data_IF_356860999561
#
_entry.id   IF_356860999561
#
_cell.length_a   1.000
_cell.length_b   1.000
_cell.length_c   1.000
_cell.angle_alpha   90.00
_cell.angle_beta   90.00
_cell.angle_gamma   90.00
#
_symmetry.space_group_name_H-M   'P 1'
#
loop_
_entity.id
_entity.type
_entity.pdbx_description
1 polymer ?
#
# COMPACT_ATOMS: atom_id res chain seq x y z
N UNK A 1 -0.65 -16.77 3.28
CA UNK A 1 0.24 -16.65 4.59
C UNK A 1 -0.62 -15.25 4.57
N UNK A 2 -0.99 -14.82 6.12
CA UNK A 2 -0.69 -13.27 6.01
C UNK A 2 0.30 -12.65 6.92
N UNK A 3 0.63 -11.86 6.66
CA UNK A 3 1.94 -11.02 6.80
C UNK A 3 1.74 -9.47 7.27
N UNK A 4 2.13 -9.46 8.61
CA UNK A 4 2.24 -7.75 9.25
C UNK A 4 3.41 -6.71 9.59
N UNK A 5 3.93 -5.88 9.11
CA UNK A 5 4.96 -4.85 9.37
C UNK A 5 4.47 -4.44 10.88
N UNK A 6 4.83 -4.23 11.88
CA UNK A 6 4.04 -3.71 12.98
C UNK A 6 5.56 -2.94 14.10
N UNK A 7 4.72 -2.34 14.95
CA UNK A 7 5.71 -1.66 15.58
C UNK A 7 4.64 -2.16 17.43
N UNK A 8 5.47 -2.25 18.32
CA UNK A 8 5.68 -3.06 19.70
C UNK A 8 6.27 -2.51 20.52
N UNK A 9 5.76 -1.70 21.38
CA UNK A 9 6.56 -0.79 22.31
C UNK A 9 7.90 0.02 21.77
N UNK A 10 8.02 0.31 20.80
CA UNK A 10 8.65 1.61 19.79
C UNK A 10 9.83 0.43 19.10
N UNK A 11 9.45 -0.99 19.34
CA UNK A 11 10.14 -1.83 18.21
C UNK A 11 9.46 -2.47 17.24
N UNK A 12 10.28 -2.27 15.72
CA UNK A 12 9.55 -2.36 14.54
C UNK A 12 10.03 -4.03 14.34
N UNK A 13 8.73 -5.12 14.16
CA UNK A 13 8.93 -6.33 13.79
C UNK A 13 8.24 -6.46 12.97
N UNK A 14 8.21 -8.03 11.97
CA UNK A 14 7.13 -8.94 11.35
C UNK A 14 6.51 -10.00 12.10
N UNK A 15 5.27 -10.25 11.62
CA UNK A 15 4.87 -11.29 12.17
C UNK A 15 3.81 -11.88 11.00
N UNK A 16 3.43 -13.36 11.38
CA UNK A 16 2.44 -13.90 10.51
C UNK A 16 1.32 -13.74 11.49
N UNK A 17 0.27 -13.16 10.52
CA UNK A 17 -1.23 -12.74 11.44
C UNK A 17 -1.73 -14.58 11.74
N UNK A 18 -2.02 -14.64 12.65
CA UNK A 18 -2.69 -16.36 13.18
C UNK A 18 -4.46 -15.93 13.82
N UNK A 19 -5.36 -16.40 13.60
CA UNK A 19 -6.52 -16.48 13.80
C UNK A 19 -7.28 -14.88 12.61
N UNK A 20 -8.31 -14.64 13.69
CA UNK A 20 -9.12 -13.63 12.85
C UNK A 20 -10.06 -12.73 13.82
N UNK A 21 -10.60 -11.16 13.65
CA UNK A 21 -11.15 -10.63 14.44
C UNK A 21 -10.20 -10.24 15.50
N UNK A 22 -11.43 -10.21 16.40
CA UNK A 22 -10.46 -9.68 18.18
C UNK A 22 -9.61 -10.58 18.62
N UNK A 23 -9.42 -11.80 18.09
CA UNK A 23 -8.75 -12.80 18.95
C UNK A 23 -7.01 -13.02 17.95
N UNK A 24 -7.13 -12.30 17.00
CA UNK A 24 -5.96 -12.13 16.10
C UNK A 24 -4.90 -12.09 16.71
N UNK A 25 -3.57 -12.74 16.79
CA UNK A 25 -2.22 -12.60 17.04
C UNK A 25 -1.67 -12.89 16.28
N UNK A 26 -0.39 -12.37 16.49
CA UNK A 26 0.65 -12.44 15.50
C UNK A 26 1.95 -13.11 16.45
N UNK A 27 2.16 -14.15 15.23
CA UNK A 27 3.67 -14.60 15.43
C UNK A 27 4.79 -14.28 14.60
N UNK A 28 5.53 -13.72 16.20
CA UNK A 28 6.66 -12.87 15.95
C UNK A 28 8.09 -12.99 15.15
N UNK A 29 8.68 -12.80 13.67
CA UNK A 29 9.28 -13.37 13.19
C UNK A 29 10.80 -13.18 13.80
N UNK A 30 11.59 -14.01 13.05
CA UNK A 30 13.03 -13.24 13.88
C UNK A 30 13.51 -12.34 12.28
N UNK A 31 12.78 -11.79 11.50
CA UNK A 31 13.17 -10.48 10.79
C UNK A 31 12.73 -10.15 9.64
N UNK A 32 12.63 -9.58 8.09
CA UNK A 32 11.93 -9.41 7.50
C UNK A 32 12.21 -10.52 6.71
N UNK A 33 10.64 -11.26 6.10
CA UNK A 33 10.36 -11.90 5.35
C UNK A 33 10.57 -11.64 3.53
N UNK A 34 10.95 -10.86 3.51
CA UNK A 34 11.08 -10.60 2.16
C UNK A 34 12.70 -10.79 1.86
N UNK A 35 13.32 -10.67 2.91
CA UNK A 35 14.56 -11.30 2.70
C UNK A 35 14.64 -12.84 3.42
N UNK A 36 13.88 -13.39 3.13
CA UNK A 36 13.94 -14.84 3.80
C UNK A 36 13.77 -15.16 5.18
N UNK A 37 13.84 -14.32 5.92
CA UNK A 37 13.40 -14.72 7.46
C UNK A 37 12.19 -14.89 7.60
N UNK A 38 11.89 -16.19 7.55
CA UNK A 38 10.29 -16.12 8.15
C UNK A 38 9.74 -17.19 8.97
N UNK A 39 11.29 -18.13 9.78
CA UNK A 39 10.86 -18.38 11.34
C UNK A 39 10.46 -17.99 12.01
N UNK A 40 8.96 -18.67 12.71
CA UNK A 40 8.87 -17.76 13.97
C UNK A 40 9.89 -17.91 15.70
N UNK A 41 10.31 -16.51 16.13
CA UNK A 41 10.85 -16.73 17.42
C UNK A 41 10.22 -17.30 18.35
N UNK A 42 8.78 -17.33 18.12
CA UNK A 42 8.09 -18.47 19.85
C UNK A 42 7.16 -17.23 20.24
N UNK A 43 7.62 -15.78 20.12
CA UNK A 43 6.90 -14.85 20.78
C UNK A 43 5.04 -14.95 20.05
N UNK A 44 4.42 -14.49 20.88
CA UNK A 44 3.04 -14.27 20.21
C UNK A 44 2.46 -12.82 20.66
N UNK A 45 1.82 -11.82 20.08
CA UNK A 45 1.74 -10.66 20.03
C UNK A 45 -0.13 -10.88 20.04
N UNK A 46 -0.86 -9.78 21.07
CA UNK A 46 -2.07 -9.78 20.22
C UNK A 46 -1.99 -8.81 19.21
N UNK A 47 -3.19 -8.64 18.33
CA UNK A 47 -2.82 -7.72 16.68
C UNK A 47 -3.46 -7.07 17.81
N UNK A 48 -4.37 -6.57 18.72
CA UNK A 48 -4.96 -5.26 19.25
C UNK A 48 -3.85 -4.39 20.07
N UNK A 49 -2.81 -4.87 20.34
CA UNK A 49 -1.38 -4.33 21.21
C UNK A 49 -0.46 -3.81 20.45
N UNK A 50 -0.44 -3.93 19.29
CA UNK A 50 0.85 -3.11 18.32
C UNK A 50 0.01 -1.78 17.45
N UNK A 51 0.85 -1.42 16.37
CA UNK A 51 0.30 -0.23 15.86
C UNK A 51 0.69 -1.09 14.29
N UNK A 52 -0.11 -1.80 13.77
CA UNK A 52 0.27 -1.63 12.32
C UNK A 52 1.14 -0.85 11.76
N UNK A 53 1.87 -1.12 10.50
CA UNK A 53 2.78 -0.73 9.88
C UNK A 53 2.41 -0.72 8.18
N UNK A 54 2.67 0.05 7.35
CA UNK A 54 2.99 -0.41 6.16
C UNK A 54 3.88 -1.65 5.61
N UNK A 55 3.20 -2.59 5.04
CA UNK A 55 3.84 -4.00 4.98
C UNK A 55 5.49 -3.93 4.35
N UNK A 56 5.88 -2.76 4.08
CA UNK A 56 7.29 -2.42 2.97
C UNK A 56 7.42 -0.90 3.39
N UNK A 57 8.73 -0.58 3.51
CA UNK A 57 9.23 0.37 3.24
C UNK A 57 9.74 0.89 1.51
N UNK A 58 9.01 0.84 0.71
CA UNK A 58 8.97 1.49 -0.57
C UNK A 58 9.96 2.71 -0.80
N UNK A 59 11.21 2.35 -1.61
CA UNK A 59 11.90 3.32 -2.07
C UNK A 59 10.77 4.55 -3.30
N UNK A 60 9.82 3.87 -4.03
CA UNK A 60 8.88 4.69 -4.51
C UNK A 60 7.34 3.65 -4.62
N UNK A 61 6.28 4.51 -4.78
CA UNK A 61 5.22 3.86 -5.10
C UNK A 61 4.56 4.22 -6.69
N UNK A 62 4.71 3.42 -7.61
CA UNK A 62 3.95 3.41 -9.04
C UNK A 62 2.39 3.20 -8.98
N UNK A 63 1.51 3.99 -9.67
CA UNK A 63 0.36 3.85 -9.50
C UNK A 63 -0.21 3.88 -10.87
N UNK A 64 -1.25 3.18 -11.04
CA UNK A 64 -1.67 3.17 -12.58
C UNK A 64 -3.17 3.22 -12.79
N UNK A 65 -3.37 4.69 -13.03
CA UNK A 65 -4.30 5.46 -12.81
C UNK A 65 -5.66 4.58 -14.58
N UNK A 66 -6.72 5.14 -14.16
CA UNK A 66 -8.03 4.47 -14.79
C UNK A 66 -8.05 3.00 -15.04
N UNK A 67 -7.24 2.33 -14.31
CA UNK A 67 -7.18 0.71 -13.93
C UNK A 67 -8.71 -0.27 -13.52
N UNK A 68 -9.81 0.20 -13.13
CA UNK A 68 -10.67 -0.31 -12.99
C UNK A 68 -11.51 0.28 -13.42
N UNK A 69 -12.17 -1.01 -14.44
CA UNK A 69 -13.23 -0.60 -15.47
C UNK A 69 -14.78 0.35 -15.31
N UNK A 70 -15.35 -0.81 -14.13
CA UNK A 70 -16.58 0.36 -13.31
C UNK A 70 -16.23 1.90 -13.42
N UNK A 71 -15.11 1.77 -12.72
CA UNK A 71 -15.03 3.56 -12.41
C UNK A 71 -14.61 4.65 -13.49
N UNK A 72 -14.12 3.92 -14.79
CA UNK A 72 -14.06 4.16 -16.02
C UNK A 72 -15.05 4.58 -16.70
N UNK A 73 -16.20 3.63 -16.47
CA UNK A 73 -17.25 3.66 -16.95
C UNK A 73 -18.76 5.20 -16.27
N UNK A 74 -18.17 4.81 -14.91
CA UNK A 74 -18.66 6.07 -13.92
C UNK A 74 -18.19 7.31 -14.30
N UNK A 75 -17.17 7.57 -14.78
CA UNK A 75 -16.41 9.35 -14.69
C UNK A 75 -16.76 9.48 -15.89
N UNK A 76 -17.69 8.05 -17.11
CA UNK A 76 -17.94 8.38 -18.29
C UNK A 76 -16.17 8.85 -19.37
N UNK A 77 -15.05 8.37 -19.02
CA UNK A 77 -14.35 8.15 -19.35
C UNK A 77 -13.79 6.74 -20.55
N UNK A 78 -13.09 7.03 -21.70
CA UNK A 78 -12.74 5.82 -22.53
C UNK A 78 -11.30 5.56 -21.81
N UNK A 79 -11.12 3.94 -21.77
CA UNK A 79 -10.14 3.26 -21.44
C UNK A 79 -8.73 3.78 -22.47
N UNK A 80 -7.79 4.06 -21.39
CA UNK A 80 -6.49 3.94 -22.57
C UNK A 80 -5.92 2.43 -23.02
N UNK A 81 -5.53 2.45 -24.24
CA UNK A 81 -4.30 1.11 -24.92
C UNK A 81 -3.29 0.90 -24.07
N UNK A 82 -2.71 2.21 -23.24
CA UNK A 82 -1.44 2.29 -22.56
C UNK A 82 -1.87 2.49 -21.67
N UNK A 83 -1.26 2.34 -20.11
CA UNK A 83 -1.61 2.45 -18.72
C UNK A 83 -1.01 3.65 -18.26
N UNK A 84 -1.94 4.39 -17.76
CA UNK A 84 -1.39 5.86 -17.37
C UNK A 84 -0.82 5.48 -16.23
N UNK A 85 0.60 6.15 -16.17
CA UNK A 85 1.17 5.37 -14.76
C UNK A 85 1.55 6.86 -14.16
N UNK A 86 1.64 7.17 -12.81
CA UNK A 86 1.96 8.35 -11.71
C UNK A 86 2.88 7.55 -10.38
N UNK A 87 3.12 8.47 -9.84
CA UNK A 87 4.00 7.86 -8.89
C UNK A 87 3.56 8.96 -7.10
N UNK A 88 3.09 8.37 -6.61
CA UNK A 88 3.08 9.00 -5.39
C UNK A 88 4.09 9.09 -4.30
N UNK A 89 4.36 9.73 -3.68
CA UNK A 89 5.74 9.72 -3.07
C UNK A 89 5.70 9.33 -1.56
N UNK A 90 7.32 8.41 -1.21
CA UNK A 90 6.68 7.62 0.24
C UNK A 90 6.41 8.07 1.40
N UNK A 91 6.76 9.48 1.13
CA UNK A 91 5.73 10.13 2.66
C UNK A 91 4.59 10.70 2.83
N UNK A 92 3.88 9.98 1.29
CA UNK A 92 2.63 9.76 1.21
C UNK A 92 1.59 8.22 2.23
N UNK A 93 3.06 7.35 2.46
CA UNK A 93 2.87 6.40 2.56
C UNK A 93 1.87 6.24 4.47
N UNK A 94 1.15 6.04 4.56
CA UNK A 94 0.50 5.84 6.31
C UNK A 94 0.33 4.40 6.78
N UNK A 95 0.42 4.03 8.01
CA UNK A 95 0.13 2.26 8.45
C UNK A 95 -1.37 2.33 8.58
N UNK A 96 -2.16 1.53 8.92
CA UNK A 96 -3.46 1.06 9.12
C UNK A 96 -3.98 2.12 10.56
N UNK A 97 -4.84 2.13 10.37
CA UNK A 97 -5.13 3.52 11.50
C UNK A 97 -4.59 4.71 11.72
N UNK A 98 -3.60 4.92 11.09
CA UNK A 98 -3.25 6.23 11.35
C UNK A 98 -3.92 7.21 10.31
N UNK A 99 -3.90 8.66 10.77
CA UNK A 99 -4.66 9.56 10.84
C UNK A 99 -4.34 10.39 8.88
N UNK A 100 -5.70 10.27 8.00
CA UNK A 100 -5.64 10.79 6.61
C UNK A 100 -5.40 12.37 7.28
N UNK A 101 -4.43 13.07 6.99
CA UNK A 101 -4.57 14.81 7.04
C UNK A 101 -5.03 15.55 5.36
N UNK A 102 -6.52 15.62 5.88
CA UNK A 102 -6.58 16.73 4.61
C UNK A 102 -6.38 17.94 4.42
N UNK A 103 -5.09 18.10 3.25
CA UNK A 103 -4.78 19.58 2.86
C UNK A 103 -5.62 20.37 2.54
N UNK A 104 -5.53 21.82 3.52
CA UNK A 104 -6.18 23.11 3.41
C UNK A 104 -6.40 23.67 1.65
N UNK A 105 -5.19 22.91 1.28
CA UNK A 105 -5.46 23.55 -0.53
C UNK A 105 -6.38 22.67 -1.54
N UNK A 106 -7.14 21.50 -0.60
CA UNK A 106 -8.42 21.26 -1.85
C UNK A 106 -9.34 21.05 -0.61
N UNK A 107 -10.82 21.19 -1.37
CA UNK A 107 -12.00 20.73 -0.57
C UNK A 107 -12.43 19.82 -0.78
N UNK A 108 -12.61 18.69 -1.73
CA UNK A 108 -12.81 17.51 -2.56
C UNK A 108 -11.78 16.70 -2.28
N UNK A 109 -11.24 15.75 -0.69
CA UNK A 109 -10.45 15.05 -0.90
C UNK A 109 -11.54 13.68 -0.78
N UNK A 110 -10.93 12.51 -1.41
CA UNK A 110 -11.75 11.51 -1.87
C UNK A 110 -10.85 9.92 -1.64
N UNK A 111 -11.53 8.74 -0.77
CA UNK A 111 -10.95 7.87 -1.11
C UNK A 111 -10.64 6.89 -2.14
N UNK A 112 -9.94 6.19 -2.60
CA UNK A 112 -9.67 5.21 -3.79
C UNK A 112 -8.76 3.99 -3.34
N UNK A 113 -9.88 2.62 -2.94
CA UNK A 113 -9.77 1.59 -2.38
C UNK A 113 -9.31 0.63 -3.48
N UNK A 114 -7.79 0.34 -3.64
CA UNK A 114 -6.68 -0.09 -4.54
C UNK A 114 -6.83 -1.40 -4.13
N UNK A 115 -6.21 -2.47 -4.91
CA UNK A 115 -5.08 -3.58 -5.12
C UNK A 115 -3.67 -3.12 -4.87
N UNK A 116 -2.76 -3.06 -4.41
CA UNK A 116 -1.52 -2.87 -3.97
C UNK A 116 -0.85 -4.12 -4.31
N UNK A 117 0.33 -4.66 -5.33
CA UNK A 117 1.17 -5.41 -5.41
C UNK A 117 2.48 -4.79 -4.50
N UNK A 118 2.94 -5.67 -3.70
CA UNK A 118 4.09 -5.62 -3.12
C UNK A 118 5.79 -6.02 -3.94
N UNK A 119 6.47 -5.13 -4.16
CA UNK A 119 7.58 -6.21 -4.92
C UNK A 119 8.98 -6.75 -4.05
N UNK A 120 8.97 -7.94 -4.30
CA UNK A 120 9.86 -8.56 -3.19
C UNK A 120 11.30 -8.30 -3.36
N UNK A 121 12.21 -8.02 -4.81
CA UNK A 121 13.12 -8.29 -4.73
C UNK A 121 13.42 -6.88 -6.11
N UNK A 122 14.60 -6.41 -6.07
CA UNK A 122 15.18 -5.75 -7.40
C UNK A 122 14.45 -6.02 -8.66
N UNK A 123 13.77 -5.52 -9.31
CA UNK A 123 13.52 -6.02 -11.06
C UNK A 123 13.71 -4.48 -11.98
N UNK A 124 14.11 -5.29 -13.11
CA UNK A 124 14.36 -4.33 -14.37
C UNK A 124 13.90 -5.29 -15.57
N UNK A 125 13.30 -4.74 -16.12
CA UNK A 125 13.52 -5.47 -17.69
C UNK A 125 12.79 -6.77 -17.87
N UNK A 126 12.01 -6.89 -16.95
CA UNK A 126 11.23 -8.31 -16.92
C UNK A 126 10.47 -8.97 -17.72
N UNK A 127 10.07 -9.74 -17.98
CA UNK A 127 9.39 -9.96 -18.81
C UNK A 127 7.95 -9.99 -18.52
N UNK A 128 7.22 -10.01 -19.41
CA UNK A 128 5.17 -10.43 -18.97
C UNK A 128 5.15 -11.50 -18.61
N UNK A 129 5.68 -12.48 -19.26
CA UNK A 129 5.20 -13.84 -18.65
C UNK A 129 6.13 -14.04 -17.18
N UNK A 130 7.43 -13.02 -16.77
CA UNK A 130 7.81 -13.60 -15.35
C UNK A 130 7.68 -12.54 -14.32
N UNK A 131 6.86 -11.22 -15.04
CA UNK A 131 6.60 -9.81 -14.58
C UNK A 131 5.83 -10.08 -12.53
N UNK A 132 4.55 -11.62 -12.77
CA UNK A 132 4.88 -11.80 -11.45
C UNK A 132 5.85 -12.44 -10.51
N UNK A 133 6.10 -13.45 -11.16
CA UNK A 133 7.39 -13.95 -10.25
C UNK A 133 8.39 -12.60 -9.72
N UNK A 134 8.29 -11.80 -10.01
CA UNK A 134 8.39 -10.35 -8.45
C UNK A 134 7.47 -9.77 -7.73
N UNK A 135 6.39 -9.94 -7.42
CA UNK A 135 5.57 -10.02 -6.78
C UNK A 135 5.84 -10.88 -5.54
N UNK A 136 6.38 -10.44 -4.48
CA UNK A 136 6.07 -10.81 -3.22
C UNK A 136 4.80 -11.04 -2.07
N UNK A 137 3.69 -10.09 -2.54
CA UNK A 137 2.47 -10.44 -1.95
C UNK A 137 1.60 -9.01 -2.40
N UNK A 138 0.03 -9.35 -1.61
CA UNK A 138 -0.55 -8.26 -2.29
C UNK A 138 -1.29 -7.29 -0.98
N UNK A 139 -1.66 -6.49 -0.77
CA UNK A 139 -2.22 -5.74 0.15
C UNK A 139 -3.35 -4.64 -0.22
N UNK A 140 -3.95 -4.17 0.20
CA UNK A 140 -5.15 -3.06 -0.30
C UNK A 140 -4.55 -1.58 0.02
N UNK A 141 -4.62 -0.74 -0.30
CA UNK A 141 -3.98 0.52 -0.70
C UNK A 141 -4.99 1.95 -0.56
N UNK A 142 -5.12 2.66 0.20
CA UNK A 142 -6.13 3.69 -0.75
C UNK A 142 -5.04 5.34 -1.02
N UNK A 143 -6.11 4.96 -2.32
CA UNK A 143 -4.87 6.37 -3.00
C UNK A 143 -5.69 7.46 -2.83
N UNK A 144 -5.31 8.58 -2.05
CA UNK A 144 -6.13 9.59 -1.36
C UNK A 144 -5.86 10.42 -2.35
N UNK A 145 -6.88 11.23 -2.80
CA UNK A 145 -7.07 12.24 -3.87
C UNK A 145 -8.07 13.02 -3.55
N UNK A 146 -7.14 14.67 -3.86
CA UNK A 146 -7.62 15.73 -3.95
C UNK A 146 -8.25 15.95 -5.58
N UNK A 147 -9.76 15.18 -5.36
CA UNK A 147 -10.31 15.32 -6.91
C UNK A 147 -10.14 16.74 -7.34
N UNK A 148 -10.70 17.84 -6.90
CA UNK A 148 -10.15 19.13 -6.97
C UNK A 148 -9.29 19.45 -8.31
N UNK A 149 -8.07 19.59 -7.02
CA UNK A 149 -6.95 19.50 -7.86
C UNK A 149 -6.62 18.16 -8.66
N UNK A 150 -6.95 17.44 -9.23
CA UNK A 150 -6.86 15.81 -10.21
C UNK A 150 -7.57 16.97 -11.17
N UNK A 151 -8.87 17.40 -11.52
CA UNK A 151 -9.31 17.99 -12.40
C UNK A 151 -8.56 18.86 -12.87
N UNK A 152 -7.99 19.77 -12.60
CA UNK A 152 -7.42 21.25 -12.93
C UNK A 152 -5.80 21.22 -13.10
N UNK A 153 -5.34 19.90 -12.66
CA UNK A 153 -3.41 19.38 -12.53
C UNK A 153 -3.45 19.19 -13.66
N UNK A 154 -2.43 19.62 -15.06
CA UNK A 154 -2.34 18.34 -15.75
C UNK A 154 -1.34 17.17 -15.98
N UNK A 155 -1.05 16.92 -14.30
CA UNK A 155 -0.22 15.57 -14.23
C UNK A 155 -0.63 15.92 -12.42
N UNK A 156 -1.22 14.55 -12.00
CA UNK A 156 -1.40 13.86 -10.89
C UNK A 156 -0.85 14.30 -9.59
N UNK A 157 0.47 14.45 -9.44
CA UNK A 157 1.09 14.55 -8.78
C UNK A 157 1.19 15.25 -7.17
N UNK A 158 0.57 16.32 -7.46
CA UNK A 158 -0.13 17.35 -6.84
C UNK A 158 -1.02 16.60 -5.76
N UNK A 159 -2.19 16.25 -6.99
CA UNK A 159 -3.65 15.48 -6.22
C UNK A 159 -3.74 14.14 -5.35
N UNK A 160 -2.68 13.65 -5.84
CA UNK A 160 -2.22 11.92 -5.10
C UNK A 160 -1.62 12.08 -4.08
N UNK A 161 -0.37 13.35 -4.12
CA UNK A 161 0.62 12.97 -3.50
C UNK A 161 1.12 14.53 -1.66
N UNK A 162 -0.04 14.38 -1.36
CA UNK A 162 0.06 14.99 -0.16
C UNK A 162 0.98 13.91 0.88
N UNK A 163 0.89 14.23 2.24
CA UNK A 163 1.74 13.78 3.09
C UNK A 163 1.03 13.13 4.01
N UNK A 164 0.33 12.25 3.29
CA UNK A 164 -1.02 10.81 4.03
C UNK A 164 -2.16 10.56 3.25
#
# INVERSE_FOLDING_TARGET
>A
MRIARFSHNGVVSFGTVLGEGTDAQLAVLHGNPMLGLTEPTGEHIALSDVQLLPPSEPSKIVCVGKNYGAHIAEMGLTGSAEPTIFLKPPSALIGAGEAIVLPHQSSQVELEVELAMVIGHVTRNVSEADALGAVWGYTIANDVTARDLQATDDQWMRSKGFDT
#
